data_IF_236617059681
#
_entry.id   IF_236617059681
#
_cell.length_a   1.000
_cell.length_b   1.000
_cell.length_c   1.000
_cell.angle_alpha   90.00
_cell.angle_beta   90.00
_cell.angle_gamma   90.00
#
_symmetry.space_group_name_H-M   'P 1'
#
loop_
_entity.id
_entity.type
_entity.pdbx_description
1 polymer ?
#
# COMPACT_ATOMS: atom_id res chain seq x y z
N UNK A 1 -9.52 5.45 11.42
CA UNK A 1 -9.08 3.91 11.88
C UNK A 1 -10.34 2.89 11.66
N UNK A 2 -11.67 3.27 11.48
CA UNK A 2 -12.87 2.35 11.10
C UNK A 2 -12.86 2.43 9.66
N UNK A 3 -12.80 2.94 9.12
CA UNK A 3 -12.54 3.40 7.67
C UNK A 3 -11.76 1.92 6.87
N UNK A 4 -10.20 2.35 7.16
CA UNK A 4 -9.12 1.36 6.72
C UNK A 4 -9.31 -0.13 6.90
N UNK A 5 -9.81 -0.21 8.23
CA UNK A 5 -10.32 -1.56 8.23
C UNK A 5 -11.09 -2.42 7.68
N UNK A 6 -12.40 -1.11 7.31
CA UNK A 6 -13.04 -2.11 6.32
C UNK A 6 -13.02 -1.96 4.92
N UNK A 7 -12.48 -1.17 4.47
CA UNK A 7 -11.74 -0.80 3.33
C UNK A 7 -10.40 -0.97 3.22
N UNK A 8 -9.41 -2.34 2.94
CA UNK A 8 -8.04 -2.34 3.15
C UNK A 8 -7.23 -2.47 2.19
N UNK A 9 -7.44 -2.49 1.18
CA UNK A 9 -6.69 -1.15 -0.01
C UNK A 9 -7.01 -0.40 -0.28
N UNK A 10 -5.83 0.53 -0.34
CA UNK A 10 -5.95 1.83 -1.01
C UNK A 10 -5.71 2.21 -2.22
N UNK A 11 -5.55 1.62 -2.66
CA UNK A 11 -5.31 1.22 -4.63
C UNK A 11 -5.53 -0.42 -5.02
N UNK A 12 -6.42 -0.61 -6.27
CA UNK A 12 -6.17 -1.50 -7.18
C UNK A 12 -6.66 -1.28 -8.71
N UNK A 13 -5.41 -2.26 -9.89
CA UNK A 13 -5.49 -2.11 -10.87
C UNK A 13 -5.74 -3.47 -11.49
N UNK A 14 -6.49 -3.78 -12.35
CA UNK A 14 -7.11 -5.43 -12.80
C UNK A 14 -6.85 -5.08 -14.56
N UNK A 15 -5.89 -6.03 -14.99
CA UNK A 15 -5.78 -6.06 -16.25
C UNK A 15 -6.11 -7.27 -16.98
N UNK A 16 -6.57 -7.10 -18.06
CA UNK A 16 -7.66 -8.30 -18.52
C UNK A 16 -6.96 -8.16 -20.16
N UNK A 17 -6.08 -9.33 -20.53
CA UNK A 17 -5.91 -9.93 -21.93
C UNK A 17 -6.45 -11.31 -22.28
N UNK A 18 -6.81 -11.36 -23.65
CA UNK A 18 -7.11 -12.66 -24.51
C UNK A 18 -6.23 -13.33 -24.63
N UNK A 19 -6.70 -14.45 -24.35
CA UNK A 19 -5.43 -15.78 -24.90
C UNK A 19 -5.55 -15.75 -26.30
N UNK A 20 -4.28 -16.08 -27.00
CA UNK A 20 -4.61 -16.20 -28.35
C UNK A 20 -4.71 -17.76 -28.56
N UNK A 21 -5.70 -17.75 -29.78
CA UNK A 21 -5.89 -19.18 -29.93
C UNK A 21 -7.14 -20.09 -29.02
N UNK A 22 -7.63 -19.53 -27.51
CA UNK A 22 -8.33 -20.31 -26.57
C UNK A 22 -9.64 -19.33 -26.87
N UNK A 23 -10.57 -19.11 -27.94
CA UNK A 23 -11.71 -18.42 -27.56
C UNK A 23 -11.98 -18.56 -25.90
N UNK A 24 -12.80 -17.04 -25.67
CA UNK A 24 -13.51 -17.54 -23.92
C UNK A 24 -12.36 -17.72 -22.84
N UNK A 25 -11.14 -17.55 -22.97
CA UNK A 25 -10.17 -17.80 -21.97
C UNK A 25 -9.56 -16.16 -22.00
N UNK A 26 -9.30 -15.63 -20.32
CA UNK A 26 -9.36 -14.81 -20.33
C UNK A 26 -7.53 -14.41 -19.43
N UNK A 27 -6.79 -14.19 -19.48
CA UNK A 27 -5.80 -13.63 -18.49
C UNK A 27 -5.60 -12.30 -17.52
N UNK A 28 -5.95 -12.66 -16.50
CA UNK A 28 -6.35 -12.12 -15.32
C UNK A 28 -5.11 -11.74 -14.47
N UNK A 29 -3.92 -10.14 -14.80
CA UNK A 29 -3.16 -9.48 -13.87
C UNK A 29 -4.11 -8.48 -12.88
N UNK A 30 -3.82 -8.95 -11.36
CA UNK A 30 -4.39 -7.90 -10.19
C UNK A 30 -3.39 -7.60 -9.69
N UNK A 31 -3.45 -5.87 -9.37
CA UNK A 31 -2.33 -5.35 -8.42
C UNK A 31 -2.95 -4.51 -7.50
N UNK A 32 -2.81 -5.21 -6.15
CA UNK A 32 -3.59 -4.38 -4.98
C UNK A 32 -2.44 -3.92 -4.01
N UNK A 33 -2.67 -2.48 -3.68
CA UNK A 33 -2.12 -1.91 -3.17
C UNK A 33 -2.60 -1.63 -1.34
N UNK A 34 -2.34 -2.37 -0.27
CA UNK A 34 -2.99 -2.36 1.05
C UNK A 34 -2.65 -0.70 1.83
N UNK A 35 -3.14 -0.44 2.92
CA UNK A 35 -2.50 0.59 3.49
C UNK A 35 -1.37 -0.02 4.57
N UNK A 36 -0.55 0.96 4.46
CA UNK A 36 0.70 0.57 5.18
C UNK A 36 0.20 0.35 6.79
N UNK A 37 0.53 -0.37 7.53
CA UNK A 37 0.69 -0.69 8.93
C UNK A 37 1.95 -0.14 9.65
N UNK A 38 1.81 0.86 10.80
CA UNK A 38 2.82 1.35 11.20
C UNK A 38 3.65 -0.14 11.85
N UNK A 39 4.83 -0.07 12.10
CA UNK A 39 5.63 -1.71 12.04
C UNK A 39 6.77 -1.08 13.02
N UNK A 40 6.76 0.30 13.33
CA UNK A 40 7.66 0.62 14.10
C UNK A 40 8.36 1.59 13.81
N UNK A 41 9.65 2.63 14.50
CA UNK A 41 10.35 3.49 14.44
C UNK A 41 10.82 3.84 15.14
N UNK A 42 12.60 3.89 14.56
CA UNK A 42 13.95 4.38 15.33
C UNK A 42 13.82 5.82 15.89
N UNK A 43 14.10 5.72 17.26
CA UNK A 43 14.29 7.31 17.89
C UNK A 43 15.81 7.44 18.03
N UNK A 44 16.56 8.71 17.48
CA UNK A 44 17.84 9.15 18.01
C UNK A 44 17.72 10.17 18.74
N UNK A 45 18.24 9.63 20.22
CA UNK A 45 18.34 10.75 21.38
C UNK A 45 19.55 11.55 21.09
N UNK A 46 19.68 12.78 21.48
CA UNK A 46 20.61 13.52 20.75
C UNK A 46 20.47 14.68 22.33
N UNK A 47 22.16 15.08 22.81
CA UNK A 47 21.99 15.98 23.84
C UNK A 47 21.86 17.17 23.15
N UNK A 48 21.20 18.15 23.13
CA UNK A 48 21.33 19.58 22.86
C UNK A 48 21.13 20.88 23.91
N UNK A 49 22.14 21.54 24.31
CA UNK A 49 22.77 22.71 24.85
C UNK A 49 21.54 23.75 24.88
N UNK A 50 20.71 24.07 23.49
CA UNK A 50 19.67 24.83 23.08
C UNK A 50 18.89 24.66 22.24
N UNK A 51 17.71 24.30 22.84
CA UNK A 51 17.14 23.42 21.80
C UNK A 51 16.26 25.45 21.09
N UNK A 52 16.30 25.23 19.98
CA UNK A 52 15.51 25.96 18.87
C UNK A 52 13.63 25.71 19.59
N UNK A 53 13.03 26.63 19.89
CA UNK A 53 11.50 26.75 20.34
C UNK A 53 10.96 27.00 18.76
N UNK A 54 9.88 25.79 18.56
CA UNK A 54 9.36 26.09 17.79
C UNK A 54 7.96 27.45 18.09
#
# INVERSE_FOLDING_TARGET
PTVRSRCPLRAAEIIVEDVPGEAGWYKVDMRVRPHFKYMGAFFTLSLVGKLDKK
#
